data_IF_694494052083
#
_entry.id   IF_694494052083
#
_cell.length_a   1.000
_cell.length_b   1.000
_cell.length_c   1.000
_cell.angle_alpha   90.00
_cell.angle_beta   90.00
_cell.angle_gamma   90.00
#
_symmetry.space_group_name_H-M   'P 1'
#
loop_
_entity.id
_entity.type
_entity.pdbx_description
1 polymer ?
#
# COMPACT_ATOMS: atom_id res chain seq x y z
N UNK A 1 -1.58 3.54 3.70
CA UNK A 1 -1.10 2.89 2.65
C UNK A 1 -2.37 2.95 1.10
N UNK A 2 -1.66 4.15 0.90
CA UNK A 2 -2.06 4.47 -0.17
C UNK A 2 -1.99 3.49 -1.42
N UNK A 3 -2.83 2.96 -2.52
CA UNK A 3 -2.81 2.20 -3.67
C UNK A 3 -3.87 3.19 -4.86
N UNK A 4 -3.32 2.86 -5.68
CA UNK A 4 -3.79 3.89 -7.22
C UNK A 4 -4.66 2.33 -7.71
N UNK A 5 -5.78 2.68 -8.22
CA UNK A 5 -6.53 1.87 -9.05
C UNK A 5 -6.70 2.01 -10.24
N UNK A 6 -5.50 1.89 -11.36
CA UNK A 6 -5.97 2.59 -13.03
C UNK A 6 -7.05 1.80 -13.48
N UNK A 7 -8.28 2.10 -13.83
CA UNK A 7 -9.06 1.03 -14.31
C UNK A 7 -10.58 2.45 -14.84
N UNK A 8 -10.02 2.12 -15.99
CA UNK A 8 -11.69 2.93 -17.16
C UNK A 8 -12.99 2.56 -17.16
N UNK A 9 -12.99 1.56 -17.04
CA UNK A 9 -14.38 0.68 -16.34
C UNK A 9 -15.09 1.10 -14.98
N UNK A 10 -15.94 1.99 -14.91
CA UNK A 10 -16.22 2.66 -13.64
C UNK A 10 -16.51 0.94 -12.29
N UNK A 11 -16.96 0.10 -12.76
CA UNK A 11 -17.49 -0.33 -12.15
C UNK A 11 -16.81 -1.52 -11.41
N UNK A 12 -15.78 -1.97 -12.93
CA UNK A 12 -14.35 -2.60 -11.90
C UNK A 12 -13.84 -2.12 -11.05
N UNK A 13 -13.42 -0.82 -11.44
CA UNK A 13 -12.89 0.32 -10.51
C UNK A 13 -13.18 0.08 -9.40
N UNK A 14 -14.18 0.42 -8.99
CA UNK A 14 -15.40 1.29 -7.82
C UNK A 14 -15.12 -0.95 -7.00
N UNK A 15 -15.41 -1.92 -7.86
CA UNK A 15 -15.20 -2.93 -6.62
C UNK A 15 -13.91 -3.31 -6.24
N UNK A 16 -13.09 -3.35 -7.09
CA UNK A 16 -11.52 -3.14 -6.53
C UNK A 16 -11.35 -2.23 -5.60
N UNK A 17 -11.68 -0.71 -5.94
CA UNK A 17 -11.19 -0.19 -4.47
C UNK A 17 -12.06 -0.52 -3.12
N UNK A 18 -13.84 -0.95 -3.31
CA UNK A 18 -14.43 -1.36 -1.97
C UNK A 18 -13.59 -3.00 -1.18
N UNK A 19 -12.60 -3.63 -2.42
CA UNK A 19 -12.35 -4.67 -1.80
C UNK A 19 -11.03 -4.66 -1.18
N UNK A 20 -9.91 -3.45 -2.04
CA UNK A 20 -9.07 -3.10 -1.18
C UNK A 20 -9.29 -1.93 0.31
N UNK A 21 -10.19 -1.38 0.40
CA UNK A 21 -10.31 -0.56 1.29
C UNK A 21 -11.25 -1.47 2.51
N UNK A 22 -11.31 -2.58 2.23
CA UNK A 22 -12.37 -3.96 3.38
C UNK A 22 -10.82 -4.25 4.00
N UNK A 23 -9.57 -4.39 2.93
CA UNK A 23 -8.76 -4.92 3.27
C UNK A 23 -7.61 -4.01 4.03
N UNK A 24 -7.96 -2.93 4.71
CA UNK A 24 -7.33 -1.60 5.31
C UNK A 24 -6.34 -1.07 4.15
N UNK A 25 -6.51 -1.11 3.25
CA UNK A 25 -5.50 0.00 2.02
C UNK A 25 -6.61 1.18 2.08
N UNK A 26 -6.33 2.39 1.63
CA UNK A 26 -6.64 3.41 0.93
C UNK A 26 -6.59 3.29 -0.39
N UNK A 27 -7.60 3.14 -1.56
CA UNK A 27 -7.58 3.05 -2.82
C UNK A 27 -7.64 4.71 -3.36
N UNK A 28 -6.86 4.95 -4.45
CA UNK A 28 -7.27 6.44 -5.07
C UNK A 28 -7.80 5.95 -6.66
N UNK A 29 -8.86 6.30 -7.02
CA UNK A 29 -8.81 5.80 -8.52
C UNK A 29 -8.82 6.60 -9.81
N UNK A 30 -8.13 6.36 -10.88
CA UNK A 30 -7.91 6.97 -11.99
C UNK A 30 -8.87 5.96 -13.17
N UNK A 31 -8.98 6.53 -14.13
CA UNK A 31 -9.78 6.43 -15.09
C UNK A 31 -9.36 6.46 -16.38
N UNK A 32 -7.95 7.11 -16.91
CA UNK A 32 -7.61 7.13 -17.81
C UNK A 32 -6.11 7.29 -17.28
N UNK A 33 -4.98 6.95 -18.08
CA UNK A 33 -3.58 6.45 -18.77
C UNK A 33 -2.75 8.20 -18.31
N UNK A 34 -3.47 9.11 -18.87
CA UNK A 34 -2.82 10.73 -18.72
C UNK A 34 -2.99 10.90 -17.05
N UNK A 35 -4.20 10.32 -16.25
CA UNK A 35 -4.31 10.89 -14.73
C UNK A 35 -3.40 9.91 -13.98
N UNK A 36 -3.33 9.03 -14.60
CA UNK A 36 -2.53 8.05 -13.50
C UNK A 36 -0.74 8.30 -13.89
N UNK A 37 -0.59 8.70 -14.73
CA UNK A 37 0.80 8.61 -15.14
C UNK A 37 1.53 9.93 -14.38
N UNK A 38 0.76 11.15 -14.66
CA UNK A 38 0.79 12.45 -13.56
C UNK A 38 0.60 11.73 -12.05
N UNK A 39 -0.05 11.27 -11.73
CA UNK A 39 -0.38 10.75 -10.24
C UNK A 39 0.63 9.95 -9.54
N UNK A 40 1.33 8.86 -10.30
CA UNK A 40 2.28 7.98 -10.09
C UNK A 40 3.37 8.55 -10.50
N UNK A 41 3.66 9.68 -11.05
CA UNK A 41 4.73 9.91 -11.06
C UNK A 41 5.28 10.99 -9.71
N UNK A 42 3.81 12.12 -9.10
CA UNK A 42 4.14 12.81 -8.47
C UNK A 42 3.40 12.50 -6.77
N UNK A 43 2.96 11.80 -7.01
CA UNK A 43 2.23 11.04 -5.64
C UNK A 43 3.26 9.70 -4.90
N UNK A 44 2.74 9.50 -3.51
CA UNK A 44 3.78 8.43 -3.24
C UNK A 44 2.60 7.28 -3.26
N UNK A 45 2.71 6.42 -3.44
CA UNK A 45 1.93 5.30 -3.34
C UNK A 45 2.80 3.17 -2.97
N UNK A 46 1.99 3.02 -2.20
CA UNK A 46 2.30 1.57 -1.54
C UNK A 46 2.50 0.41 -2.78
N UNK A 47 1.60 0.65 -3.93
CA UNK A 47 1.11 -0.43 -4.81
C UNK A 47 0.04 0.70 -5.82
N UNK A 48 0.76 0.03 -7.10
CA UNK A 48 -0.40 0.43 -8.11
C UNK A 48 -1.01 -0.52 -8.83
N UNK A 49 -2.13 -0.61 -8.96
CA UNK A 49 -3.04 -1.84 -9.67
C UNK A 49 -3.53 -1.24 -11.31
N UNK A 50 -3.25 -1.73 -12.54
CA UNK A 50 -2.82 -0.59 -13.62
C UNK A 50 -3.61 -1.64 -14.55
N UNK A 51 -4.69 -1.47 -14.84
CA UNK A 51 -5.24 -2.18 -16.26
C UNK A 51 -4.62 -1.81 -17.57
N UNK A 52 -3.98 -2.46 -18.41
CA UNK A 52 -3.37 -2.19 -19.96
C UNK A 52 -3.96 -1.58 -20.57
N UNK A 53 -5.54 -1.71 -20.80
CA UNK A 53 -6.54 -1.11 -22.31
C UNK A 53 -7.05 0.21 -21.61
N UNK A 54 -6.49 0.91 -21.28
CA UNK A 54 -6.69 3.07 -20.86
C UNK A 54 -7.11 3.32 -22.13
N UNK A 55 -7.95 3.97 -21.90
CA UNK A 55 -7.70 5.35 -22.57
C UNK A 55 -6.82 6.45 -22.79
N UNK A 56 -7.15 7.43 -24.14
CA UNK A 56 -5.79 8.34 -24.19
C UNK A 56 -4.37 7.78 -24.24
N UNK A 57 -3.86 7.18 -22.95
CA UNK A 57 -2.62 6.51 -22.64
C UNK A 57 -3.18 5.10 -22.36
N UNK A 58 -2.10 4.44 -23.18
CA UNK A 58 -1.66 2.41 -22.92
C UNK A 58 -1.46 2.58 -21.69
N UNK A 59 -1.81 1.10 -20.93
CA UNK A 59 -1.43 1.04 -19.29
C UNK A 59 0.38 0.89 -19.52
N UNK A 60 0.52 0.01 -20.51
CA UNK A 60 1.65 -0.57 -20.68
C UNK A 60 2.78 0.98 -21.21
N UNK A 61 2.31 1.86 -21.85
CA UNK A 61 3.34 3.31 -21.87
C UNK A 61 3.42 3.99 -20.34
N UNK A 62 2.23 4.05 -19.93
CA UNK A 62 2.33 4.43 -18.31
C UNK A 62 3.34 3.56 -17.63
N UNK A 63 3.02 2.40 -17.72
CA UNK A 63 4.37 1.64 -16.85
C UNK A 63 5.96 2.28 -17.41
N UNK A 64 5.91 1.85 -18.10
CA UNK A 64 7.33 2.31 -19.48
C UNK A 64 7.67 3.74 -18.94
N UNK A 65 6.91 4.46 -18.71
CA UNK A 65 7.18 5.88 -18.57
C UNK A 65 7.37 6.37 -16.67
N UNK A 66 6.84 5.61 -15.84
CA UNK A 66 7.19 5.26 -14.43
C UNK A 66 8.68 4.84 -14.19
N UNK A 67 8.98 3.96 -14.91
CA UNK A 67 10.43 2.93 -14.74
C UNK A 67 11.61 4.11 -15.39
N UNK A 68 10.99 4.59 -16.31
CA UNK A 68 11.86 5.61 -17.22
C UNK A 68 12.44 7.03 -16.11
N UNK A 69 11.03 7.59 -15.39
CA UNK A 69 11.25 8.12 -14.50
C UNK A 69 12.06 7.84 -12.97
N UNK A 70 12.49 6.48 -13.37
CA UNK A 70 13.13 6.46 -11.80
C UNK A 70 12.21 5.73 -10.75
N UNK A 71 10.60 5.51 -10.82
CA UNK A 71 10.17 5.18 -10.03
C UNK A 71 10.03 3.98 -9.85
N UNK A 72 10.18 3.10 -8.61
CA UNK A 72 10.40 1.66 -8.13
C UNK A 72 8.90 1.21 -7.40
N UNK A 73 7.37 2.33 -7.54
CA UNK A 73 6.46 1.64 -6.89
C UNK A 73 6.23 0.27 -7.56
N UNK A 74 5.81 -0.83 -6.34
CA UNK A 74 5.09 -2.06 -7.23
C UNK A 74 3.82 -1.58 -7.96
N UNK A 75 3.73 -2.44 -9.04
CA UNK A 75 2.93 -2.13 -10.20
C UNK A 75 2.08 -4.11 -10.07
N UNK A 76 1.16 -3.83 -10.17
CA UNK A 76 -0.17 -5.29 -10.48
C UNK A 76 -0.18 -4.78 -11.51
N UNK A 77 -0.20 -5.69 -12.50
CA UNK A 77 -0.85 -5.47 -13.99
C UNK A 77 -2.17 -6.34 -14.01
N UNK A 78 -3.48 -5.46 -14.14
CA UNK A 78 -4.40 -6.21 -14.73
C UNK A 78 -4.74 -6.65 -16.76
N UNK A 79 -4.98 -7.75 -16.93
CA UNK A 79 -4.66 -8.08 -18.11
C UNK A 79 -5.78 -8.44 -19.17
N UNK A 80 -5.84 -8.66 -20.12
CA UNK A 80 -7.09 -9.82 -20.89
C UNK A 80 -6.47 -11.27 -20.60
N UNK A 81 -7.34 -11.87 -20.68
CA UNK A 81 -7.15 -13.68 -21.30
C UNK A 81 -6.22 -13.76 -22.35
N UNK A 82 -5.56 -13.90 -22.74
CA UNK A 82 -5.07 -14.57 -23.94
C UNK A 82 -3.66 -13.65 -24.51
N UNK A 83 -3.32 -12.30 -23.92
CA UNK A 83 -2.82 -11.16 -24.09
C UNK A 83 -1.09 -12.39 -23.67
N UNK A 84 -0.48 -13.00 -23.92
CA UNK A 84 0.54 -13.64 -23.42
C UNK A 84 1.71 -13.23 -23.97
N UNK A 85 1.64 -11.88 -25.31
CA UNK A 85 2.88 -10.91 -25.99
C UNK A 85 2.69 -9.93 -24.94
N UNK A 86 1.49 -8.86 -24.38
CA UNK A 86 1.24 -8.33 -23.51
C UNK A 86 1.71 -8.29 -22.15
N UNK A 87 1.74 -9.59 -21.98
CA UNK A 87 2.37 -9.94 -20.85
C UNK A 87 4.13 -10.58 -20.16
N UNK A 88 4.53 -10.56 -21.82
CA UNK A 88 5.85 -10.61 -21.55
C UNK A 88 6.52 -9.01 -22.15
N UNK A 89 5.69 -8.27 -23.00
CA UNK A 89 5.98 -7.18 -22.73
C UNK A 89 6.02 -6.09 -21.54
N UNK A 90 4.95 -6.71 -20.52
CA UNK A 90 4.94 -5.93 -19.25
C UNK A 90 5.93 -6.33 -18.74
N UNK A 91 6.35 -7.49 -18.52
CA UNK A 91 7.70 -8.19 -17.76
C UNK A 91 8.68 -7.34 -18.04
N UNK A 92 8.85 -7.35 -19.37
CA UNK A 92 9.90 -6.09 -19.33
C UNK A 92 9.89 -5.05 -19.10
N UNK A 93 8.60 -4.41 -19.26
CA UNK A 93 8.65 -3.01 -18.76
C UNK A 93 8.08 -2.68 -17.21
N UNK A 94 9.06 -3.82 -16.34
CA UNK A 94 9.15 -3.71 -15.49
C UNK A 94 8.26 -3.84 -14.58
N UNK A 95 6.55 -4.79 -14.40
CA UNK A 95 6.10 -4.92 -13.50
C UNK A 95 6.23 -6.07 -12.92
N UNK A 96 5.25 -6.04 -11.48
CA UNK A 96 5.92 -7.08 -10.20
C UNK A 96 5.18 -8.12 -10.28
N UNK A 97 3.52 -8.21 -11.06
CA UNK A 97 2.94 -8.89 -10.55
C UNK A 97 1.59 -8.90 -11.75
N UNK A 98 1.40 -10.45 -11.79
CA UNK A 98 0.46 -9.82 -13.29
C UNK A 98 -1.15 -10.93 -13.04
N UNK A 99 -2.36 -10.27 -12.92
CA UNK A 99 -3.38 -10.80 -13.15
C UNK A 99 -4.67 -10.90 -14.13
N UNK A 100 -4.60 -12.07 -14.80
CA UNK A 100 -5.77 -12.05 -15.59
C UNK A 100 -7.04 -11.73 -15.55
N UNK A 101 -7.85 -11.03 -16.33
CA UNK A 101 -9.44 -10.81 -16.29
C UNK A 101 -9.99 -11.60 -17.29
N UNK A 102 -11.16 -12.42 -16.33
CA UNK A 102 -11.60 -12.11 -15.15
C UNK A 102 -10.78 -12.99 -14.32
N UNK A 103 -10.85 -12.01 -12.47
CA UNK A 103 -10.45 -12.91 -11.45
C UNK A 103 -10.88 -12.33 -10.59
N UNK A 104 -10.81 -13.00 -9.49
CA UNK A 104 -11.55 -12.88 -8.17
C UNK A 104 -10.93 -11.95 -7.13
N UNK A 105 -11.90 -10.80 -6.54
CA UNK A 105 -11.13 -9.89 -5.29
C UNK A 105 -10.55 -10.21 -4.40
N UNK A 106 -10.40 -11.43 -3.94
CA UNK A 106 -9.67 -12.01 -3.19
C UNK A 106 -8.53 -12.47 -3.15
N UNK A 107 -8.31 -12.78 -4.78
CA UNK A 107 -6.68 -12.83 -5.24
C UNK A 107 -5.87 -11.70 -5.44
N UNK A 108 -6.99 -10.61 -6.09
CA UNK A 108 -6.38 -9.29 -6.07
C UNK A 108 -5.65 -8.82 -4.92
N UNK A 109 -6.64 -8.89 -3.74
CA UNK A 109 -6.30 -8.56 -2.80
C UNK A 109 -4.97 -9.56 -2.11
N UNK A 110 -5.01 -10.81 -2.61
CA UNK A 110 -3.52 -11.11 -1.46
C UNK A 110 -2.36 -10.64 -2.80
N UNK A 111 -2.49 -10.50 -3.62
CA UNK A 111 -1.49 -10.31 -4.57
C UNK A 111 -1.15 -8.57 -4.43
N UNK A 112 -1.51 -7.86 -4.11
CA UNK A 112 -1.39 -6.34 -3.55
C UNK A 112 -1.12 -6.33 -2.11
N UNK A 113 -1.30 -7.22 -1.11
CA UNK A 113 -0.63 -7.54 0.06
C UNK A 113 0.93 -8.52 -0.06
N UNK A 114 0.81 -9.07 -1.33
CA UNK A 114 2.15 -9.78 -1.28
C UNK A 114 3.46 -8.45 -2.16
N UNK A 115 2.70 -7.51 -2.46
CA UNK A 115 3.97 -6.80 -3.36
C UNK A 115 4.50 -5.93 -2.38
N UNK A 116 3.34 -5.05 -1.70
CA UNK A 116 3.68 -4.30 -0.96
C UNK A 116 4.46 -5.09 0.33
N UNK A 117 4.15 -6.31 0.98
CA UNK A 117 4.98 -6.83 1.77
C UNK A 117 6.35 -6.75 1.15
N UNK A 118 6.49 -7.26 -0.03
CA UNK A 118 7.96 -7.60 -0.61
C UNK A 118 8.63 -6.36 -0.92
N UNK A 119 8.11 -5.52 -1.39
CA UNK A 119 8.74 -4.03 -1.57
C UNK A 119 9.49 -3.43 -0.29
N UNK A 120 9.08 -3.93 0.81
CA UNK A 120 9.10 -3.23 2.08
C UNK A 120 10.05 -4.48 2.92
N UNK A 121 10.40 -5.50 1.39
CA UNK A 121 11.73 -7.29 2.12
C UNK A 121 11.47 -7.55 2.91
N UNK A 122 10.28 -8.17 3.38
CA UNK A 122 9.34 -9.00 4.16
C UNK A 122 9.08 -10.40 3.21
N UNK A 123 9.72 -11.41 3.19
CA UNK A 123 9.52 -12.55 2.33
C UNK A 123 8.54 -13.34 3.50
N UNK A 124 8.17 -13.26 4.59
CA UNK A 124 7.21 -14.20 5.33
C UNK A 124 5.35 -13.74 4.91
N UNK A 125 4.89 -13.89 5.51
CA UNK A 125 3.15 -13.76 5.10
C UNK A 125 2.70 -12.63 6.14
N UNK A 126 3.77 -13.21 7.55
CA UNK A 126 3.08 -11.81 8.27
C UNK A 126 4.65 -10.90 8.58
N UNK A 127 4.63 -10.19 9.23
CA UNK A 127 5.56 -8.88 9.93
C UNK A 127 5.66 -9.06 11.02
N UNK A 128 7.30 -9.51 11.47
CA UNK A 128 7.41 -9.62 12.51
C UNK A 128 8.64 -8.82 12.56
N UNK A 129 8.82 -8.04 13.68
CA UNK A 129 9.34 -7.14 14.39
C UNK A 129 9.41 -6.77 15.89
N UNK A 130 10.86 -7.47 16.12
CA UNK A 130 10.69 -7.93 17.71
C UNK A 130 9.51 -8.40 18.14
N UNK A 131 9.44 -7.73 19.46
CA UNK A 131 7.76 -8.58 20.02
C UNK A 131 6.37 -7.87 19.32
N UNK A 132 6.43 -7.38 18.34
CA UNK A 132 5.31 -7.23 17.45
C UNK A 132 5.17 -7.85 16.20
N UNK A 133 4.09 -8.61 15.94
CA UNK A 133 3.77 -9.63 15.11
C UNK A 133 2.21 -8.61 14.35
N UNK A 134 2.01 -8.56 13.04
CA UNK A 134 1.08 -7.60 12.48
C UNK A 134 1.05 -8.65 11.23
N UNK A 135 0.05 -9.43 11.07
CA UNK A 135 -0.51 -10.22 10.10
C UNK A 135 -2.04 -9.41 9.33
N UNK A 136 -1.33 -9.45 8.48
CA UNK A 136 -2.25 -8.53 6.94
C UNK A 136 -3.18 -9.08 6.71
N UNK A 137 -3.55 -10.58 6.79
CA UNK A 137 -4.76 -11.48 6.42
C UNK A 137 -5.99 -11.57 7.35
N UNK A 138 -5.44 -11.14 8.25
CA UNK A 138 -6.44 -11.18 9.36
C UNK A 138 -6.72 -9.27 9.86
N UNK A 139 -5.91 -8.74 9.33
CA UNK A 139 -5.75 -7.45 9.99
C UNK A 139 -5.47 -7.34 11.48
N UNK A 140 -4.53 -8.42 12.19
CA UNK A 140 -4.10 -8.28 13.41
C UNK A 140 -2.88 -8.00 13.73
N UNK A 141 -3.09 -7.87 15.05
CA UNK A 141 -1.87 -7.05 16.05
C UNK A 141 -1.73 -8.29 16.81
N UNK A 142 -0.77 -7.96 17.08
CA UNK A 142 0.19 -8.94 18.95
C UNK A 142 1.23 -8.61 19.06
N UNK A 143 1.57 -8.77 20.44
CA UNK A 143 2.89 -8.49 21.38
C UNK A 143 2.95 -8.77 22.33
N UNK A 144 4.67 -9.26 22.05
CA UNK A 144 4.76 -10.32 22.89
C UNK A 144 3.97 -12.03 22.64
N UNK A 145 3.13 -12.42 21.52
CA UNK A 145 1.95 -13.45 21.50
C UNK A 145 -0.07 -13.30 21.68
N UNK A 146 0.47 -11.91 22.71
CA UNK A 146 -0.84 -11.13 22.97
C UNK A 146 -1.41 -10.10 21.70
N UNK A 147 -2.87 -11.05 21.75
CA UNK A 147 -3.52 -10.06 20.48
C UNK A 147 -3.96 -8.67 20.92
N UNK A 148 -4.06 -7.42 20.28
CA UNK A 148 -4.11 -6.48 20.63
C UNK A 148 -5.31 -5.85 19.64
N UNK A 149 -6.99 -5.88 20.42
CA UNK A 149 -7.52 -5.10 19.62
C UNK A 149 -7.47 -3.62 19.49
N UNK A 150 -7.42 -3.50 18.36
CA UNK A 150 -7.53 -2.45 17.54
C UNK A 150 -8.23 -1.85 16.53
N UNK A 151 -8.54 -0.65 16.43
CA UNK A 151 -9.67 0.20 15.03
C UNK A 151 -9.00 0.29 13.84
N UNK A 152 -9.88 0.20 12.68
CA UNK A 152 -9.04 -0.44 11.37
C UNK A 152 -8.20 1.15 11.35
N UNK A 153 -7.77 2.53 11.99
CA UNK A 153 -6.98 3.28 11.64
C UNK A 153 -5.65 3.09 12.49
N UNK A 154 -6.33 2.27 13.94
CA UNK A 154 -4.65 1.89 14.73
C UNK A 154 -4.16 1.04 13.61
N UNK A 155 -5.06 -0.19 13.45
CA UNK A 155 -4.19 -1.05 12.38
C UNK A 155 -3.12 -0.37 11.37
N UNK A 156 -4.00 0.55 10.53
CA UNK A 156 -3.41 0.74 9.13
C UNK A 156 -1.89 1.78 9.89
N UNK A 157 -1.71 2.26 10.91
CA UNK A 157 -0.43 3.04 11.32
C UNK A 157 0.41 1.89 11.78
N UNK A 158 -0.34 0.81 12.56
CA UNK A 158 0.79 0.25 13.11
C UNK A 158 1.83 -0.75 11.69
N UNK A 159 0.79 -1.30 11.07
CA UNK A 159 0.93 -1.92 9.92
C UNK A 159 2.27 -0.99 8.71
N UNK A 160 1.73 0.18 8.68
CA UNK A 160 3.11 0.92 7.96
C UNK A 160 3.93 1.03 8.64
N UNK A 161 3.76 1.43 9.77
CA UNK A 161 5.52 1.45 10.87
C UNK A 161 6.37 0.39 10.76
N UNK A 162 5.58 -1.04 10.88
CA UNK A 162 5.98 -1.91 10.89
C UNK A 162 6.55 -2.31 9.46
N UNK A 163 5.77 -2.59 8.09
CA UNK A 163 6.65 -2.32 6.79
C UNK A 163 7.92 -1.56 6.76
N UNK A 164 7.95 -0.33 7.58
CA UNK A 164 8.98 0.84 7.32
C UNK A 164 9.96 0.56 8.60
N UNK A 165 9.92 -0.50 9.41
CA UNK A 165 10.91 -0.27 10.59
C UNK A 165 12.42 0.41 10.15
N UNK A 166 12.55 0.40 10.94
CA UNK A 166 13.91 1.45 11.53
C UNK A 166 13.82 2.65 10.91
N UNK A 167 13.04 3.14 9.51
CA UNK A 167 12.76 4.08 9.35
C UNK A 167 11.89 5.04 9.98
N UNK A 168 12.32 6.72 9.91
CA UNK A 168 11.58 7.53 10.39
C UNK A 168 10.80 7.99 9.70
N UNK A 169 9.50 8.13 9.90
CA UNK A 169 8.66 8.29 9.01
C UNK A 169 7.84 9.61 8.92
N UNK A 170 7.72 10.72 8.86
CA UNK A 170 7.10 11.96 8.76
C UNK A 170 5.74 11.86 9.45
N UNK A 171 4.91 13.11 10.25
CA UNK A 171 3.85 12.85 10.06
C UNK A 171 2.94 13.58 8.95
N UNK A 172 3.19 13.92 8.08
CA UNK A 172 2.46 14.33 7.20
C UNK A 172 2.69 12.91 5.80
N UNK A 173 3.80 12.45 6.03
CA UNK A 173 3.45 10.69 4.84
C UNK A 173 2.47 10.12 5.96
N UNK A 174 2.80 9.87 6.84
CA UNK A 174 1.77 9.18 7.51
C UNK A 174 0.24 9.40 7.59
N UNK A 175 -0.08 11.08 7.32
CA UNK A 175 -1.94 11.39 7.44
C UNK A 175 -1.76 10.86 5.99
N UNK A 176 -0.95 11.34 4.80
CA UNK A 176 -1.25 10.36 3.54
C UNK A 176 -1.56 9.70 3.69
N UNK A 177 -0.73 8.48 3.98
CA UNK A 177 -1.09 7.28 3.96
C UNK A 177 -2.06 6.34 4.69
N UNK A 178 -2.30 7.49 5.67
CA UNK A 178 -3.78 6.78 6.80
C UNK A 178 -5.20 7.69 5.96
N UNK A 179 -5.14 8.21 5.24
CA UNK A 179 -6.21 9.43 5.16
C UNK A 179 -6.71 9.50 3.49
N UNK A 180 -5.50 9.42 2.96
CA UNK A 180 -5.33 9.69 1.26
C UNK A 180 -5.27 11.69 1.76
N UNK A 181 -5.24 11.94 0.28
CA UNK A 181 -5.16 13.60 0.26
C UNK A 181 -6.14 14.53 0.36
N UNK A 182 -7.35 14.13 0.51
CA UNK A 182 -8.60 14.95 0.91
C UNK A 182 -8.49 14.93 2.53
N UNK A 183 -8.00 14.70 3.20
CA UNK A 183 -8.63 14.93 4.71
C UNK A 183 -7.76 15.92 5.21
N UNK A 184 -8.66 16.78 5.38
CA UNK A 184 -7.55 18.17 6.43
C UNK A 184 -7.22 17.67 7.94
N UNK A 185 -7.02 16.16 8.34
CA UNK A 185 -6.56 16.20 9.61
C UNK A 185 -5.33 16.44 9.51
N UNK A 186 -5.21 17.30 10.86
CA UNK A 186 -4.26 17.91 11.79
C UNK A 186 -3.00 16.51 12.26
N UNK A 187 -2.01 17.29 12.80
CA UNK A 187 -0.94 16.56 13.82
C UNK A 187 -1.33 16.06 15.03
N UNK A 188 -2.35 17.10 15.37
CA UNK A 188 -2.92 16.76 16.69
C UNK A 188 -3.95 15.42 16.56
N UNK A 189 -4.23 14.82 15.43
CA UNK A 189 -5.06 13.85 15.38
C UNK A 189 -4.10 12.52 15.29
N UNK A 190 -3.44 12.63 14.24
CA UNK A 190 -1.95 11.80 14.50
C UNK A 190 -1.18 11.49 16.02
N UNK A 191 -0.85 12.38 16.68
CA UNK A 191 -0.68 12.35 17.98
C UNK A 191 -1.43 11.75 19.18
N UNK A 192 -2.55 12.28 18.79
CA UNK A 192 -3.71 11.49 19.71
C UNK A 192 -3.45 9.55 19.73
N UNK A 193 -3.49 9.88 18.39
CA UNK A 193 -3.79 8.19 17.47
C UNK A 193 -2.61 7.24 18.12
N UNK A 194 -1.28 7.91 17.87
CA UNK A 194 0.06 7.53 18.47
C UNK A 194 0.30 7.14 19.77
N UNK A 195 -0.94 7.91 20.77
CA UNK A 195 -1.03 8.00 22.04
C UNK A 195 -1.55 6.92 22.49
N UNK A 196 -2.57 6.56 21.93
CA UNK A 196 -3.23 5.29 22.06
C UNK A 196 -3.05 3.87 21.83
N UNK A 197 -2.16 3.54 20.48
CA UNK A 197 -1.55 2.65 20.72
C UNK A 197 -0.36 2.44 21.47
N UNK A 198 0.34 3.18 21.62
CA UNK A 198 1.32 3.54 22.55
C UNK A 198 0.55 2.72 24.20
N UNK A 199 -0.57 3.08 24.41
CA UNK A 199 -1.18 2.19 25.53
C UNK A 199 -1.67 1.10 25.12
N UNK A 200 -1.74 0.61 24.45
CA UNK A 200 -2.51 -0.77 24.02
C UNK A 200 -1.26 -1.96 23.85
N UNK A 201 -0.02 -1.51 22.74
CA UNK A 201 1.03 -1.88 22.36
C UNK A 201 2.17 -1.95 23.27
N UNK A 202 2.42 -0.75 24.33
CA UNK A 202 3.67 -0.46 25.04
C UNK A 202 4.40 0.57 24.71
N UNK A 203 4.89 1.08 25.23
CA UNK A 203 5.27 2.36 25.13
C UNK A 203 6.85 2.58 23.92
N UNK A 204 7.24 1.72 24.00
CA UNK A 204 8.38 0.93 23.61
C UNK A 204 8.45 0.69 21.69
N UNK A 205 7.31 0.07 21.61
CA UNK A 205 6.41 -0.39 20.09
C UNK A 205 6.74 0.81 19.24
N UNK A 206 6.52 1.94 19.25
CA UNK A 206 6.16 3.18 18.25
C UNK A 206 7.36 4.03 19.16
N UNK A 207 8.14 4.52 18.41
CA UNK A 207 9.23 6.03 18.97
C UNK A 207 8.65 7.06 18.23
N UNK A 208 9.07 8.08 18.98
CA UNK A 208 8.88 9.68 18.26
C UNK A 208 10.53 9.78 18.14
N UNK A 209 10.77 10.33 17.05
CA UNK A 209 11.99 11.06 16.68
C UNK A 209 11.57 12.63 16.71
N UNK A 210 11.37 13.81 17.45
CA UNK A 210 11.38 14.71 17.84
C UNK A 210 11.40 15.87 16.97
N UNK A 211 10.74 16.33 15.77
CA UNK A 211 10.48 17.11 14.81
C UNK A 211 11.42 16.65 13.66
N UNK A 212 10.91 15.23 13.51
CA UNK A 212 11.02 14.56 12.29
C UNK A 212 10.04 13.56 12.01
N UNK A 213 9.12 12.61 12.82
CA UNK A 213 7.91 12.00 13.14
C UNK A 213 7.88 10.52 13.97
N UNK A 214 7.74 9.64 13.46
CA UNK A 214 7.62 7.87 14.42
C UNK A 214 8.51 7.17 13.40
N UNK A 215 8.72 6.02 14.03
CA UNK A 215 9.22 4.48 13.77
C UNK A 215 9.08 3.58 14.90
N UNK A 216 9.16 2.37 13.83
CA UNK A 216 8.79 1.19 14.85
C UNK A 216 10.53 0.65 14.73
N UNK A 217 11.20 0.96 16.11
CA UNK A 217 13.01 0.26 16.16
C UNK A 217 13.01 -0.99 15.30
N UNK A 218 13.98 -1.24 14.92
CA UNK A 218 14.76 -2.48 14.33
C UNK A 218 15.04 -3.26 16.26
N UNK A 219 14.53 -4.36 15.91
CA UNK A 219 15.28 -5.10 17.15
C UNK A 219 17.02 -5.28 17.05
N UNK A 220 17.49 -4.43 18.39
CA UNK A 220 18.35 -5.16 18.61
C UNK A 220 19.91 -3.99 18.19
N UNK A 221 19.09 -2.55 17.91
CA UNK A 221 19.86 -1.35 17.99
C UNK A 221 19.31 -0.72 19.31
#
# INVERSE_FOLDING_TARGET
MRVLVVEDEPRIAADVAAALKAAGFVPEISGDGADAWFKGDTEDYSVIVLDLGLPQMDGLAVLKRWRAAGRQVPVLVLTARGAWAERVEGIDAGADDYLPKPFRMEELVARVRALVRRSAGFGAAVIEVGPLVVDPRQMRVSVNGIVQQLSPLEYRLVAYLALHKGRVVSAHELIEQLYGEDDTRDANALEALVMRLRRKLGAEVIETRRGFGYLVPEPGT
#
